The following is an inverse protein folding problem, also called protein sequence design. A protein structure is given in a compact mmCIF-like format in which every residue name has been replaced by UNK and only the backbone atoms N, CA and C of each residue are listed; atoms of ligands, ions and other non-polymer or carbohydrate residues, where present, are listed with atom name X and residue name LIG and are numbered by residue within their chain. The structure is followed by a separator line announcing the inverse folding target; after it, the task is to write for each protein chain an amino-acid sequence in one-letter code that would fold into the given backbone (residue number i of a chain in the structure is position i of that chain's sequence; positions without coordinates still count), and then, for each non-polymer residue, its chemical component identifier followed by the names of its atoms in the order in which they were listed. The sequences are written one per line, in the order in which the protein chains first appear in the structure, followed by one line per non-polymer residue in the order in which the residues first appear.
data_IF_454951013573
#
_entry.id   IF_454951013573
#
_cell.length_a   1.000
_cell.length_b   1.000
_cell.length_c   1.000
_cell.angle_alpha   90.00
_cell.angle_beta   90.00
_cell.angle_gamma   90.00
#
_symmetry.space_group_name_H-M   'P 1'
#
loop_
_entity.id
_entity.type
_entity.pdbx_description
1 polymer ?
#
# COMPACT_ATOMS: atom_id res chain seq x y z
N UNK A 1 3.92 5.07 2.57
CA UNK A 1 4.51 4.22 2.66
C UNK A 1 4.60 3.73 1.04
N UNK A 2 6.05 3.08 0.35
CA UNK A 2 6.39 3.05 -0.76
C UNK A 2 6.31 1.92 -1.69
N UNK A 3 5.49 1.29 -2.04
CA UNK A 3 4.89 -0.17 -2.82
C UNK A 3 5.80 0.21 -4.49
N UNK A 4 6.69 -0.66 -4.68
CA UNK A 4 8.05 -0.52 -5.76
C UNK A 4 6.95 -1.70 -6.66
N UNK A 5 6.74 -1.30 -8.21
CA UNK A 5 6.69 -2.07 -9.36
C UNK A 5 7.26 -1.65 -10.45
N UNK A 6 7.66 -3.14 -11.25
CA UNK A 6 8.05 -3.23 -12.66
C UNK A 6 7.49 -2.43 -13.32
N UNK A 7 6.67 -2.36 -13.74
CA UNK A 7 5.16 -1.45 -14.56
C UNK A 7 4.55 -0.28 -14.18
N UNK A 8 4.28 0.30 -14.78
CA UNK A 8 3.51 1.84 -14.56
C UNK A 8 2.26 1.35 -14.33
N UNK A 9 1.44 1.85 -13.08
CA UNK A 9 0.30 1.76 -12.64
C UNK A 9 -1.12 3.02 -13.74
N UNK A 10 -2.21 1.82 -13.12
CA UNK A 10 -3.61 2.95 -13.27
C UNK A 10 -4.17 3.34 -11.85
N UNK A 11 -3.56 4.55 -11.19
CA UNK A 11 -3.59 5.07 -10.09
C UNK A 11 -5.25 4.47 -9.50
N UNK A 12 -5.79 4.79 -10.73
CA UNK A 12 -7.99 4.60 -9.68
C UNK A 12 -7.89 3.17 -9.48
N UNK A 13 -7.50 2.55 -10.40
CA UNK A 13 -7.73 0.78 -9.83
C UNK A 13 -6.33 0.07 -8.73
N UNK A 14 -5.78 1.01 -8.49
CA UNK A 14 -4.41 0.38 -7.91
C UNK A 14 -4.86 1.13 -6.51
N UNK A 15 -4.45 0.53 -5.35
CA UNK A 15 -4.75 0.78 -3.62
C UNK A 15 -3.73 -0.24 -2.55
N UNK A 16 -3.83 0.09 -1.69
CA UNK A 16 -3.23 -0.64 -0.07
C UNK A 16 -4.41 -0.66 0.78
N UNK A 17 -4.54 -1.41 1.29
CA UNK A 17 -5.05 -1.37 2.97
C UNK A 17 -4.11 -1.93 4.08
N UNK A 18 -4.32 -1.21 5.06
CA UNK A 18 -2.70 -1.20 6.24
C UNK A 18 -4.58 -1.89 7.31
N UNK A 19 -3.66 -2.94 7.94
CA UNK A 19 -4.74 -3.60 9.05
C UNK A 19 -4.02 -3.55 10.44
N UNK A 20 -4.37 -2.88 11.54
CA UNK A 20 -3.58 -3.00 12.67
C UNK A 20 -3.09 -4.34 13.48
N UNK A 21 -2.77 -4.22 14.99
CA UNK A 21 -2.44 -5.31 15.48
C UNK A 21 -3.86 -6.05 15.82
N UNK A 22 -4.50 -5.51 16.24
CA UNK A 22 -6.10 -5.28 17.12
C UNK A 22 -7.57 -5.54 15.99
N UNK A 23 -6.97 -5.83 14.36
CA UNK A 23 -7.65 -6.01 13.37
C UNK A 23 -8.14 -4.69 12.62
N UNK A 24 -7.36 -3.70 13.33
CA UNK A 24 -8.73 -2.43 12.74
C UNK A 24 -7.84 -1.58 11.44
N UNK A 25 -8.57 -1.37 10.74
CA UNK A 25 -8.29 -0.43 9.95
C UNK A 25 -7.50 0.97 9.88
N UNK A 26 -6.22 1.07 9.58
CA UNK A 26 -4.79 1.99 9.44
C UNK A 26 -5.66 3.06 8.59
N UNK A 27 -5.80 4.01 9.15
CA UNK A 27 -6.68 5.40 8.32
C UNK A 27 -5.12 6.15 7.16
N UNK A 28 -4.97 5.67 5.87
CA UNK A 28 -4.39 5.94 4.77
C UNK A 28 -4.63 7.41 4.25
N UNK A 29 -4.18 8.32 4.18
CA UNK A 29 -3.89 9.17 2.99
C UNK A 29 -4.68 8.95 1.69
N UNK A 30 -4.59 9.92 1.17
CA UNK A 30 -5.20 9.65 -0.25
C UNK A 30 -3.66 8.98 -1.04
N UNK A 31 -3.80 8.20 -1.91
CA UNK A 31 -2.63 7.44 -2.80
C UNK A 31 -2.17 8.19 -4.26
N UNK A 32 -1.14 7.94 -4.18
CA UNK A 32 -0.41 8.87 -5.73
C UNK A 32 0.66 7.94 -6.36
N UNK A 33 0.74 8.08 -7.25
CA UNK A 33 1.62 7.58 -8.35
C UNK A 33 3.42 8.21 -8.23
N UNK A 34 4.94 7.59 -7.77
CA UNK A 34 5.54 8.19 -8.63
C UNK A 34 6.80 7.70 -9.54
N UNK A 35 7.89 7.70 -9.68
CA UNK A 35 8.93 7.73 -10.75
C UNK A 35 8.05 6.48 -12.25
N UNK A 36 8.12 7.68 -12.37
CA UNK A 36 7.01 7.26 -13.88
C UNK A 36 5.87 6.58 -13.59
N UNK A 37 5.40 6.63 -13.05
CA UNK A 37 4.10 5.62 -12.33
C UNK A 37 4.35 4.46 -11.40
N UNK A 38 5.77 3.97 -11.29
CA UNK A 38 5.85 2.56 -11.34
C UNK A 38 5.80 2.40 -9.71
N UNK A 39 5.74 3.89 -8.73
CA UNK A 39 5.55 3.65 -7.34
C UNK A 39 4.44 3.93 -6.58
N UNK A 40 3.62 3.01 -5.93
CA UNK A 40 2.72 2.99 -5.57
C UNK A 40 2.58 4.23 -4.03
N UNK A 41 2.75 5.65 -4.03
CA UNK A 41 2.56 5.98 -2.33
C UNK A 41 1.28 6.42 -1.91
N UNK A 42 1.45 6.11 -1.00
CA UNK A 42 0.47 5.65 0.55
C UNK A 42 0.61 5.91 1.69
N UNK A 43 0.44 7.16 2.09
CA UNK A 43 0.43 7.96 3.11
C UNK A 43 -0.31 7.43 4.28
N UNK A 44 0.81 7.38 5.55
CA UNK A 44 0.07 7.04 6.72
C UNK A 44 0.28 7.61 7.67
N UNK A 45 -1.56 8.32 7.36
CA UNK A 45 -1.61 9.77 8.46
C UNK A 45 -1.37 9.85 9.99
N UNK A 46 -1.13 8.76 10.61
CA UNK A 46 -0.51 8.82 12.16
C UNK A 46 -0.13 8.12 11.99
N UNK A 47 1.26 8.27 13.85
CA UNK A 47 2.43 7.38 13.66
C UNK A 47 1.85 5.90 14.04
N UNK A 48 2.47 5.00 13.56
CA UNK A 48 2.02 3.41 14.26
C UNK A 48 2.31 2.99 15.60
N UNK A 49 1.69 2.55 16.34
CA UNK A 49 1.88 1.83 17.64
C UNK A 49 2.81 0.51 17.21
N UNK A 50 3.38 0.12 18.33
CA UNK A 50 4.43 -1.20 18.40
C UNK A 50 3.09 -2.16 17.92
N UNK A 51 3.50 -3.16 16.82
CA UNK A 51 3.00 -4.32 16.62
C UNK A 51 3.21 -5.14 15.48
N UNK A 52 1.90 -6.03 15.34
CA UNK A 52 2.12 -6.70 13.65
C UNK A 52 0.83 -6.03 13.07
N UNK A 53 1.47 -5.56 11.90
CA UNK A 53 0.43 -5.10 10.91
C UNK A 53 0.71 -6.00 9.21
N UNK A 54 -0.36 -5.83 8.44
CA UNK A 54 -0.68 -6.63 7.63
C UNK A 54 -1.32 -5.47 6.71
N UNK A 55 -0.12 -5.47 5.46
CA UNK A 55 -0.08 -4.57 4.01
C UNK A 55 -1.06 -5.81 3.04
N UNK A 56 -2.10 -5.27 2.83
CA UNK A 56 -3.01 -5.86 1.35
C UNK A 56 -3.28 -5.03 0.64
N UNK A 57 -2.82 -5.58 -0.45
CA UNK A 57 -2.49 -4.59 -1.82
C UNK A 57 -2.80 -5.04 -3.32
N UNK A 58 -3.27 -4.57 -4.11
CA UNK A 58 -3.57 -4.40 -5.32
C UNK A 58 -3.60 -3.64 -6.32
N UNK A 59 -3.46 -3.89 -7.84
CA UNK A 59 -2.53 -2.63 -8.67
C UNK A 59 -3.01 -3.37 -10.13
N UNK A 60 -3.55 -2.19 -11.25
CA UNK A 60 -3.78 -2.08 -12.93
C UNK A 60 -2.51 -2.14 -13.45
N UNK A 61 -1.66 -2.53 -13.63
CA UNK A 61 -0.59 -2.41 -14.64
C UNK A 61 -1.35 -1.42 -16.11
N UNK A 62 -0.55 -0.19 -16.76
CA UNK A 62 -0.95 0.40 -17.61
C UNK A 62 -1.19 -0.19 -18.66
N UNK A 63 -0.37 -2.03 -18.86
CA UNK A 63 -0.23 -2.46 -19.75
C UNK A 63 -1.68 -3.91 -20.03
N UNK A 64 -2.44 -3.38 -18.82
CA UNK A 64 -3.75 -3.89 -18.17
C UNK A 64 -3.85 -5.27 -17.51
N UNK A 65 -2.90 -6.11 -16.94
CA UNK A 65 -2.34 -6.72 -15.83
C UNK A 65 -3.06 -6.48 -14.47
N UNK A 66 -3.82 -7.37 -14.11
CA UNK A 66 -4.07 -6.93 -12.64
C UNK A 66 -3.29 -7.79 -11.68
N UNK A 67 -2.62 -7.68 -10.90
CA UNK A 67 -1.66 -8.53 -9.30
C UNK A 67 -2.22 -7.63 -8.29
N UNK A 68 -2.34 -8.54 -7.30
CA UNK A 68 -2.59 -8.42 -5.81
C UNK A 68 -1.91 -9.06 -4.92
N UNK A 69 -1.09 -8.68 -3.90
CA UNK A 69 -0.65 -9.70 -2.43
C UNK A 69 -0.75 -8.72 -1.16
N UNK A 70 -0.56 -9.66 -0.49
CA UNK A 70 -0.30 -9.09 0.94
C UNK A 70 0.78 -9.50 1.60
N UNK A 71 1.66 -8.74 2.62
CA UNK A 71 2.66 -9.06 3.30
C UNK A 71 2.23 -8.40 5.17
N UNK A 72 3.47 -8.96 5.80
CA UNK A 72 3.16 -8.51 7.84
C UNK A 72 4.46 -7.72 7.48
N UNK A 73 4.20 -6.99 8.26
CA UNK A 73 5.57 -6.44 9.45
C UNK A 73 5.61 -6.20 10.78
N UNK A 74 6.56 -5.32 11.36
CA UNK A 74 6.55 -5.34 13.05
C UNK A 74 7.23 -4.01 13.13
N UNK A 75 6.15 -3.33 14.07
CA UNK A 75 6.59 -1.69 14.64
C UNK A 75 7.58 -2.50 15.81
N UNK A 76 8.48 -2.55 16.42
CA UNK A 76 8.88 -2.36 17.35
C UNK A 76 8.66 -0.93 18.31
N UNK A 77 8.79 -1.62 19.67
CA UNK A 77 9.12 -0.12 20.69
C UNK A 77 10.29 0.35 20.50
#
# INVERSE_FOLDING_TARGET
MDLTFTESLNLKFSGVKLTGPDKTAVKLGDPGLTRNDKVLIVPVSSPLGSGTYTVEWHVLSTDGHKTNGSYTFTVKP
#
